data_IF_656115799723
#
_entry.id   IF_656115799723
#
_cell.length_a   1.000
_cell.length_b   1.000
_cell.length_c   1.000
_cell.angle_alpha   90.00
_cell.angle_beta   90.00
_cell.angle_gamma   90.00
#
_symmetry.space_group_name_H-M   'P 1'
#
loop_
_entity.id
_entity.type
_entity.pdbx_description
1 polymer ?
#
# COMPACT_ATOMS: atom_id res chain seq x y z
N UNK A 1 -8.66 12.78 18.50
CA UNK A 1 -8.58 11.87 17.18
C UNK A 1 -8.22 10.65 17.38
N UNK A 2 -8.54 9.81 16.98
CA UNK A 2 -8.83 7.97 16.84
C UNK A 2 -8.32 6.97 15.88
N UNK A 3 -7.71 8.03 14.52
CA UNK A 3 -7.07 6.96 13.40
C UNK A 3 -5.47 7.56 13.69
N UNK A 4 -5.07 7.28 14.26
CA UNK A 4 -3.47 7.56 14.44
C UNK A 4 -2.54 6.27 13.68
N UNK A 5 -1.61 6.03 13.24
CA UNK A 5 -0.48 5.77 12.42
C UNK A 5 -0.11 4.92 13.35
N UNK A 6 0.27 3.68 14.15
CA UNK A 6 1.02 3.01 14.77
C UNK A 6 1.30 1.63 14.22
N UNK A 7 1.77 0.77 14.97
CA UNK A 7 2.83 -0.47 14.88
C UNK A 7 1.87 -1.42 14.47
N UNK A 8 1.85 -2.18 14.06
CA UNK A 8 0.74 -3.58 14.24
C UNK A 8 1.66 -4.79 13.96
N UNK A 9 2.76 -5.38 14.85
CA UNK A 9 3.44 -6.59 15.04
C UNK A 9 2.68 -7.44 14.10
N UNK A 10 1.42 -7.70 14.91
CA UNK A 10 0.91 -9.13 14.64
C UNK A 10 0.33 -9.58 13.22
N UNK A 11 0.13 -8.26 12.29
CA UNK A 11 -0.85 -8.66 11.29
C UNK A 11 0.81 -8.94 10.09
N UNK A 12 1.46 -8.52 10.44
CA UNK A 12 3.02 -9.22 9.95
C UNK A 12 3.25 -10.97 9.85
N UNK A 13 2.32 -11.37 10.49
CA UNK A 13 2.42 -12.77 10.83
C UNK A 13 1.50 -13.61 10.39
N UNK A 14 0.60 -12.94 9.04
CA UNK A 14 -0.73 -13.27 8.73
C UNK A 14 0.06 -13.64 7.11
N UNK A 15 -0.27 -14.57 5.98
CA UNK A 15 -0.15 -15.31 5.47
C UNK A 15 -0.59 -14.28 3.93
N UNK A 16 -0.66 -13.31 4.15
CA UNK A 16 -0.88 -11.74 3.22
C UNK A 16 -0.26 -10.70 3.79
N UNK A 17 0.68 -10.95 4.56
CA UNK A 17 1.22 -10.07 5.29
C UNK A 17 2.50 -9.37 4.51
N UNK A 18 2.92 -9.74 3.17
CA UNK A 18 4.18 -9.08 2.16
C UNK A 18 3.50 -10.16 0.82
N UNK A 19 3.40 -9.29 -0.13
CA UNK A 19 3.74 -9.72 -1.82
C UNK A 19 4.46 -9.10 -2.75
N UNK A 20 4.76 -9.61 -3.64
CA UNK A 20 5.74 -9.52 -4.55
C UNK A 20 4.68 -9.41 -5.91
N UNK A 21 4.87 -8.17 -6.76
CA UNK A 21 5.00 -8.61 -8.75
C UNK A 21 5.57 -7.71 -8.79
N UNK A 22 5.94 -8.58 -10.33
CA UNK A 22 6.60 -7.97 -11.18
C UNK A 22 5.88 -8.06 -12.81
N UNK A 23 6.41 -6.28 -13.39
CA UNK A 23 5.68 -6.36 -14.41
C UNK A 23 7.26 -5.75 -15.67
N UNK A 24 6.75 -6.15 -16.58
CA UNK A 24 7.69 -5.51 -17.79
C UNK A 24 7.59 -4.23 -17.87
N UNK A 25 8.08 -3.26 -18.37
CA UNK A 25 7.90 -2.15 -18.66
C UNK A 25 7.05 -1.70 -19.89
N UNK A 26 6.41 -2.75 -20.86
CA UNK A 26 5.91 -2.64 -21.96
C UNK A 26 4.19 -3.19 -20.82
N UNK A 27 3.99 -3.62 -19.92
CA UNK A 27 2.88 -4.22 -19.31
C UNK A 27 2.41 -2.84 -18.08
N UNK A 28 3.60 -2.31 -17.34
CA UNK A 28 3.51 -0.92 -16.66
C UNK A 28 2.82 0.28 -17.59
N UNK A 29 3.57 0.44 -19.06
CA UNK A 29 3.00 1.30 -20.27
C UNK A 29 1.56 1.08 -20.65
N UNK A 30 1.26 -0.21 -21.26
CA UNK A 30 -0.28 -0.18 -21.38
C UNK A 30 -0.90 -0.30 -20.23
N UNK A 31 -0.74 -0.79 -18.89
CA UNK A 31 -1.61 -0.30 -17.79
C UNK A 31 -2.09 0.90 -17.63
N UNK A 32 -0.87 2.13 -17.53
CA UNK A 32 -0.68 3.23 -17.74
C UNK A 32 -2.01 3.96 -18.37
N UNK A 33 -1.42 3.76 -19.74
CA UNK A 33 -2.07 4.13 -21.05
C UNK A 33 -3.89 4.07 -20.76
N UNK A 34 -4.31 2.68 -20.43
CA UNK A 34 -5.44 2.15 -19.89
C UNK A 34 -6.46 3.10 -19.02
N UNK A 35 -5.50 4.23 -18.57
CA UNK A 35 -5.85 4.38 -17.45
C UNK A 35 -5.98 6.41 -18.15
N UNK A 36 -5.35 6.68 -19.20
CA UNK A 36 -4.97 7.87 -19.43
C UNK A 36 -3.84 8.66 -19.24
N UNK A 37 -2.88 7.93 -19.15
CA UNK A 37 -1.52 8.06 -18.58
C UNK A 37 -0.21 7.18 -19.57
N UNK A 38 -0.46 8.16 -21.21
CA UNK A 38 0.58 8.09 -22.02
C UNK A 38 1.83 8.47 -21.52
N UNK A 39 2.85 7.17 -21.24
CA UNK A 39 4.23 7.21 -20.71
C UNK A 39 5.15 6.44 -21.62
N UNK A 40 5.01 6.77 -23.07
CA UNK A 40 5.69 5.38 -23.72
C UNK A 40 7.56 5.23 -23.45
N UNK A 41 7.88 3.84 -23.26
CA UNK A 41 9.23 4.07 -22.89
C UNK A 41 9.75 4.02 -21.74
N UNK A 42 8.72 3.76 -20.61
CA UNK A 42 9.06 3.82 -19.08
C UNK A 42 10.47 3.48 -18.48
N UNK A 43 11.54 4.37 -18.06
CA UNK A 43 12.87 4.38 -17.99
C UNK A 43 12.95 4.27 -16.44
N UNK A 44 11.91 4.74 -15.38
CA UNK A 44 12.38 4.59 -13.84
C UNK A 44 10.70 4.82 -13.20
N UNK A 45 10.62 4.48 -12.39
CA UNK A 45 9.13 4.48 -11.31
C UNK A 45 10.09 4.46 -9.79
N UNK A 46 9.61 5.65 -9.09
CA UNK A 46 10.50 6.00 -8.05
C UNK A 46 9.51 6.77 -6.62
N UNK A 47 9.73 6.36 -5.79
CA UNK A 47 8.75 7.40 -4.88
C UNK A 47 9.41 9.05 -4.66
N UNK A 48 8.15 9.65 -4.84
CA UNK A 48 8.05 11.31 -5.05
C UNK A 48 8.06 11.25 -3.69
N UNK A 49 7.01 11.04 -2.72
CA UNK A 49 6.83 11.08 -1.57
C UNK A 49 6.28 10.03 -0.98
N UNK A 50 6.18 9.91 0.06
CA UNK A 50 6.08 9.05 1.40
C UNK A 50 5.63 9.31 2.53
N UNK A 51 4.39 8.73 2.70
CA UNK A 51 3.45 9.54 3.83
C UNK A 51 3.97 8.80 5.30
N UNK A 52 3.46 8.88 6.38
CA UNK A 52 4.22 8.92 7.92
C UNK A 52 3.89 7.41 8.26
N UNK A 53 3.42 6.46 7.53
CA UNK A 53 3.30 5.33 7.55
C UNK A 53 4.29 4.50 6.09
N UNK A 54 5.18 5.11 5.70
CA UNK A 54 6.03 4.55 5.03
C UNK A 54 5.44 4.20 3.57
N UNK A 55 4.34 4.98 3.60
CA UNK A 55 3.52 4.51 1.91
C UNK A 55 3.83 5.50 1.06
N UNK A 56 4.07 4.93 0.17
CA UNK A 56 4.68 6.17 -1.06
C UNK A 56 3.05 6.16 -1.62
N UNK A 57 2.84 7.70 -1.61
CA UNK A 57 1.64 8.08 -1.52
C UNK A 57 1.79 9.11 -2.85
N UNK A 58 3.02 9.51 -3.61
CA UNK A 58 3.15 9.82 -4.65
C UNK A 58 4.53 9.03 -5.55
N UNK A 59 4.23 8.79 -6.75
CA UNK A 59 5.02 8.19 -7.63
C UNK A 59 5.73 9.14 -8.44
N UNK A 60 6.96 9.14 -9.01
CA UNK A 60 7.20 9.42 -10.00
C UNK A 60 7.62 8.62 -11.29
N UNK A 61 7.33 9.14 -12.25
CA UNK A 61 7.12 7.65 -13.57
C UNK A 61 7.94 8.77 -14.10
N UNK A 62 9.06 8.03 -14.82
CA UNK A 62 10.18 8.91 -16.08
C UNK A 62 9.95 7.89 -16.71
N UNK A 63 9.14 8.53 -18.08
CA UNK A 63 9.36 7.82 -19.74
C UNK A 63 10.29 8.81 -20.68
N UNK A 64 10.40 8.65 -21.48
CA UNK A 64 11.60 9.38 -22.92
C UNK A 64 10.55 10.13 -23.15
N UNK A 65 8.79 10.58 -23.25
CA UNK A 65 8.38 11.91 -23.06
C UNK A 65 8.66 12.90 -21.67
N UNK A 66 9.18 12.73 -21.32
CA UNK A 66 9.25 13.13 -19.44
C UNK A 66 8.82 12.57 -18.28
N UNK A 67 8.76 13.32 -17.57
CA UNK A 67 8.31 13.08 -16.29
C UNK A 67 6.81 13.05 -15.79
N UNK A 68 6.11 12.36 -14.71
CA UNK A 68 5.02 12.68 -14.04
C UNK A 68 4.84 12.08 -12.60
N UNK A 69 4.58 13.30 -11.38
CA UNK A 69 4.27 12.95 -10.76
C UNK A 69 2.56 12.70 -10.16
N UNK A 70 2.55 11.32 -9.84
CA UNK A 70 1.35 10.88 -9.89
C UNK A 70 0.99 10.45 -8.20
N UNK A 71 -0.83 10.35 -8.07
CA UNK A 71 -0.78 10.11 -6.62
C UNK A 71 -1.22 8.35 -6.68
N UNK A 72 -0.16 7.57 -5.87
CA UNK A 72 0.22 6.13 -6.06
C UNK A 72 -1.02 5.46 -5.99
N UNK A 73 -2.11 5.62 -5.27
CA UNK A 73 -3.01 5.01 -4.65
C UNK A 73 -4.20 4.97 -5.74
N UNK A 74 -3.99 6.14 -6.61
CA UNK A 74 -5.28 6.35 -7.55
C UNK A 74 -4.91 6.03 -9.05
N UNK A 75 -3.72 5.84 -8.84
CA UNK A 75 -3.16 5.49 -10.63
C UNK A 75 -2.33 4.33 -10.77
N UNK A 76 -1.19 4.13 -10.03
CA UNK A 76 -0.13 3.25 -10.49
C UNK A 76 -0.83 1.81 -9.91
N UNK A 77 -1.39 1.85 -8.72
CA UNK A 77 -2.12 1.34 -7.96
C UNK A 77 -3.10 0.45 -8.39
N UNK A 78 -4.02 1.09 -8.40
CA UNK A 78 -5.29 0.88 -9.14
C UNK A 78 -4.49 0.47 -11.20
N UNK A 79 -3.82 0.44 -11.56
CA UNK A 79 -3.33 0.31 -12.71
C UNK A 79 -2.73 -1.42 -12.84
N UNK A 80 -1.88 -1.04 -11.63
CA UNK A 80 -1.26 -2.30 -11.90
C UNK A 80 -2.28 -3.65 -10.67
N UNK A 81 -3.19 -2.59 -10.17
CA UNK A 81 -3.82 -3.80 -9.26
C UNK A 81 -3.28 -4.62 -8.34
N UNK A 82 -2.24 -3.54 -7.73
CA UNK A 82 -1.32 -3.85 -6.57
C UNK A 82 -2.22 -3.96 -5.20
N UNK A 83 -1.95 -4.79 -4.26
CA UNK A 83 -2.62 -4.71 -3.30
C UNK A 83 -2.67 -3.55 -2.57
N UNK A 84 -1.75 -3.15 -2.28
CA UNK A 84 -1.41 -1.85 -0.99
C UNK A 84 -0.02 -0.96 -2.21
N UNK A 85 0.82 0.34 -1.43
CA UNK A 85 1.58 1.15 -1.77
C UNK A 85 2.42 1.98 -0.82
N UNK A 86 2.42 0.71 0.33
CA UNK A 86 3.45 0.23 1.20
C UNK A 86 4.16 -0.68 0.41
N UNK A 87 5.07 -0.17 -0.32
CA UNK A 87 6.01 -1.14 -0.91
C UNK A 87 7.03 -0.26 -1.42
N UNK A 88 8.28 -1.45 -2.05
CA UNK A 88 9.64 -0.79 -2.66
C UNK A 88 9.11 -0.97 -3.76
N UNK A 89 10.04 -0.51 -4.84
CA UNK A 89 10.08 -0.21 -6.18
C UNK A 89 12.00 -0.92 -6.65
N UNK A 90 11.61 -1.87 -7.52
CA UNK A 90 13.15 -2.31 -8.24
C UNK A 90 13.17 -2.51 -9.43
N UNK A 91 14.13 -1.88 -9.98
CA UNK A 91 14.16 -2.55 -11.42
C UNK A 91 15.48 -3.40 -11.33
N UNK A 92 15.12 -4.68 -12.52
CA UNK A 92 15.79 -5.51 -12.76
C UNK A 92 15.47 -6.40 -14.13
N UNK A 93 16.43 -6.43 -14.97
CA UNK A 93 16.45 -6.93 -16.09
C UNK A 93 15.85 -6.97 -16.76
N UNK A 94 15.09 -5.38 -16.86
CA UNK A 94 13.44 -5.09 -17.96
C UNK A 94 12.67 -4.93 -17.29
N UNK A 95 12.44 -5.50 -16.19
CA UNK A 95 11.40 -5.60 -14.83
C UNK A 95 11.16 -4.55 -13.94
N UNK A 96 9.76 -4.25 -13.92
CA UNK A 96 9.61 -3.42 -12.49
C UNK A 96 9.14 -4.55 -11.40
N UNK A 97 9.91 -4.60 -10.25
CA UNK A 97 9.59 -5.19 -9.28
C UNK A 97 9.08 -4.79 -8.29
N UNK A 98 7.73 -4.83 -7.85
CA UNK A 98 6.94 -4.28 -6.48
C UNK A 98 6.81 -5.24 -5.60
N UNK A 99 7.53 -4.74 -4.23
CA UNK A 99 7.78 -5.62 -3.29
C UNK A 99 6.96 -4.71 -1.97
N UNK A 100 6.08 -5.83 -2.05
CA UNK A 100 4.57 -4.67 -0.57
C UNK A 100 4.80 -5.89 0.38
N UNK A 101 3.93 -4.78 1.48
CA UNK A 101 3.70 -4.58 2.58
C UNK A 101 2.23 -5.28 2.84
N UNK A 102 1.24 -5.79 3.19
CA UNK A 102 0.15 -5.62 3.91
C UNK A 102 -1.30 -5.52 2.80
N UNK A 103 -2.02 -5.69 3.13
CA UNK A 103 -3.18 -5.93 2.16
C UNK A 103 -4.48 -4.72 2.32
N UNK A 104 -5.25 -3.92 1.79
CA UNK A 104 -5.78 -3.15 1.99
C UNK A 104 -5.49 -1.13 1.97
N UNK A 105 -6.24 -0.93 2.74
CA UNK A 105 -5.70 0.75 2.89
C UNK A 105 -5.12 1.02 4.02
N UNK A 106 -5.25 0.11 5.00
CA UNK A 106 -4.17 0.31 5.89
C UNK A 106 -4.38 1.58 7.12
N UNK A 107 -5.90 1.43 7.25
CA UNK A 107 -5.96 2.67 8.15
C UNK A 107 -7.08 2.08 9.42
N UNK A 108 -7.30 2.88 10.64
CA UNK A 108 -7.52 2.09 11.60
C UNK A 108 -7.62 0.22 11.91
N UNK A 109 -8.29 -0.62 11.29
CA UNK A 109 -8.39 -1.93 12.35
C UNK A 109 -8.23 -2.75 11.23
N UNK A 110 -6.61 -3.78 11.61
CA UNK A 110 -6.23 -4.70 10.63
C UNK A 110 -7.09 -6.00 10.91
N UNK A 111 -8.07 -6.51 10.31
CA UNK A 111 -8.30 -7.61 10.32
C UNK A 111 -7.77 -8.80 10.59
N UNK A 112 -6.35 -8.92 9.98
CA UNK A 112 -5.77 -10.32 10.31
C UNK A 112 -4.93 -10.02 11.82
N UNK A 113 -4.31 -8.69 12.02
CA UNK A 113 -3.78 -8.88 13.17
C UNK A 113 -4.82 -8.70 14.58
N UNK A 114 -5.77 -8.40 14.43
CA UNK A 114 -7.18 -8.49 15.42
C UNK A 114 -7.77 -9.97 15.48
N UNK A 115 -7.19 -10.67 14.58
CA UNK A 115 -7.85 -12.55 14.29
C UNK A 115 -6.75 -13.07 14.87
N UNK A 116 -5.37 -12.74 15.30
CA UNK A 116 -4.38 -13.50 15.84
C UNK A 116 -4.58 -12.89 17.83
N UNK A 117 -4.38 -11.19 18.03
CA UNK A 117 -4.66 -10.94 18.93
C UNK A 117 -5.79 -11.69 19.78
N UNK A 118 -7.10 -11.96 19.25
CA UNK A 118 -8.29 -12.44 19.02
C UNK A 118 -8.39 -13.88 20.15
N UNK A 119 -7.02 -14.65 19.61
CA UNK A 119 -6.49 -15.78 20.24
C UNK A 119 -6.34 -15.64 21.79
N UNK A 120 -5.93 -14.54 21.84
CA UNK A 120 -5.91 -14.29 23.42
C UNK A 120 -6.14 -13.15 24.65
N UNK A 121 -6.92 -12.38 23.22
CA UNK A 121 -6.73 -11.09 23.78
C UNK A 121 -8.45 -10.96 23.99
N UNK A 122 -9.06 -9.89 24.40
CA UNK A 122 -10.63 -9.63 24.31
C UNK A 122 -10.85 -8.30 23.44
N UNK A 123 -11.84 -8.19 22.60
CA UNK A 123 -12.09 -7.05 21.53
C UNK A 123 -11.92 -5.96 22.06
N UNK A 124 -12.36 -5.72 23.19
CA UNK A 124 -12.17 -4.15 23.75
C UNK A 124 -10.69 -3.82 24.03
N UNK A 125 -10.00 -4.49 24.45
CA UNK A 125 -8.22 -4.05 23.99
C UNK A 125 -7.67 -3.97 22.82
N UNK A 126 -8.22 -4.84 21.97
CA UNK A 126 -7.99 -5.24 20.34
C UNK A 126 -8.60 -3.55 20.05
N UNK A 127 -10.07 -3.21 20.48
CA UNK A 127 -10.47 -1.98 19.70
C UNK A 127 -9.88 -0.62 20.15
N UNK A 128 -9.52 -0.79 21.20
CA UNK A 128 -8.64 0.55 21.63
C UNK A 128 -6.81 0.28 21.48
N UNK A 129 -6.27 -0.93 21.50
CA UNK A 129 -5.36 -0.52 19.81
C UNK A 129 -5.25 -0.23 18.99
N UNK A 130 -6.42 -0.48 18.18
CA UNK A 130 -6.36 0.27 16.80
C UNK A 130 -7.13 1.69 16.86
N UNK A 131 -7.84 2.09 18.00
CA UNK A 131 -8.60 3.06 18.11
C UNK A 131 -8.35 3.58 19.55
N UNK A 132 -7.35 4.64 19.81
CA UNK A 132 -6.66 4.77 21.24
C UNK A 132 -7.20 5.91 21.93
N UNK A 133 -8.34 6.06 21.03
CA UNK A 133 -9.22 7.14 21.84
C UNK A 133 -10.61 6.97 21.71
N UNK A 134 -10.99 5.82 21.24
CA UNK A 134 -12.30 5.73 21.20
C UNK A 134 -12.74 5.04 22.13
N UNK A 135 -14.39 5.16 22.34
CA UNK A 135 -14.91 4.62 23.86
C UNK A 135 -15.47 3.73 23.22
N UNK A 136 -16.25 2.24 23.85
CA UNK A 136 -17.35 1.60 23.65
C UNK A 136 -18.36 2.31 24.38
N UNK A 137 -19.75 2.23 23.34
CA UNK A 137 -20.61 2.79 24.27
C UNK A 137 -21.55 1.76 23.94
N UNK A 138 -22.59 1.45 24.84
CA UNK A 138 -23.76 0.37 24.71
C UNK A 138 -25.04 1.02 24.38
N UNK A 139 -25.39 0.96 22.82
CA UNK A 139 -26.28 1.23 22.84
C UNK A 139 -27.94 0.78 23.13
N UNK A 140 -28.02 -0.29 23.15
CA UNK A 140 -29.27 -1.03 23.47
C UNK A 140 -28.67 -2.06 24.72
#
# INVERSE_FOLDING_TARGET
>A
PYLIAHPDPESLNGKMARWTKTFSVKEVENAMDKRGFNMPGIQRIEAAERGPSGRIIKVRIVSRSGSKVLRTRTTLRRALQLPEILLEIEQKDGNFIFDGRGWGHGVGYSQWGSAILGKNTAYDKILAFYYPNAVLEKKW
#
